data_IF_647063382493
#
_entry.id   IF_647063382493
#
_cell.length_a   1.000
_cell.length_b   1.000
_cell.length_c   1.000
_cell.angle_alpha   90.00
_cell.angle_beta   90.00
_cell.angle_gamma   90.00
#
_symmetry.space_group_name_H-M   'P 1'
#
loop_
_entity.id
_entity.type
_entity.pdbx_description
1 polymer ?
#
# COMPACT_ATOMS: atom_id res chain seq x y z
N UNK A 1 10.90 24.89 3.37
CA UNK A 1 10.69 23.63 2.57
C UNK A 1 11.72 23.76 1.86
N UNK A 2 12.85 23.18 2.12
CA UNK A 2 13.73 22.83 1.17
C UNK A 2 12.82 21.44 0.58
N UNK A 3 13.25 20.88 -1.06
CA UNK A 3 12.26 20.36 -1.79
C UNK A 3 12.86 18.74 -1.04
N UNK A 4 13.37 18.25 0.07
CA UNK A 4 13.42 17.11 0.30
C UNK A 4 12.87 16.68 2.05
N UNK A 5 12.15 17.54 2.31
CA UNK A 5 11.02 17.56 3.43
C UNK A 5 9.37 16.76 3.22
N UNK A 6 9.20 15.99 2.04
CA UNK A 6 7.56 15.94 1.95
C UNK A 6 7.29 14.66 2.65
N UNK A 7 6.13 15.25 3.97
CA UNK A 7 5.57 13.58 3.86
C UNK A 7 5.04 12.98 2.93
N UNK A 8 5.06 11.82 3.03
CA UNK A 8 4.29 10.84 1.51
C UNK A 8 3.75 10.33 1.69
N UNK A 9 3.29 9.85 3.52
CA UNK A 9 1.76 9.52 3.35
C UNK A 9 0.40 10.30 3.65
N UNK A 10 0.95 11.54 3.77
CA UNK A 10 0.06 13.14 3.23
C UNK A 10 -0.44 13.05 2.00
N UNK A 11 0.80 13.61 1.80
CA UNK A 11 1.23 14.24 0.18
C UNK A 11 0.51 13.66 -0.78
N UNK A 12 1.41 12.55 -1.08
CA UNK A 12 0.69 11.49 -2.00
C UNK A 12 -0.13 10.68 -1.98
N UNK A 13 -0.80 10.59 -1.14
CA UNK A 13 -1.80 9.63 -0.71
C UNK A 13 -3.22 9.36 -2.10
N UNK A 14 -2.99 10.13 -2.87
CA UNK A 14 -3.47 10.11 -4.42
C UNK A 14 -2.74 10.17 -5.64
N UNK A 15 -1.35 9.58 -5.21
CA UNK A 15 -0.66 9.83 -6.35
C UNK A 15 0.22 10.63 -6.13
N UNK A 16 1.71 10.34 -6.68
CA UNK A 16 2.90 11.11 -6.59
C UNK A 16 2.83 12.30 -7.05
N UNK A 17 2.79 13.96 -6.23
CA UNK A 17 3.03 15.08 -6.17
C UNK A 17 4.25 15.82 -6.91
N UNK A 18 5.46 15.02 -6.75
CA UNK A 18 6.52 15.61 -7.25
C UNK A 18 7.42 14.96 -8.30
N UNK A 19 6.36 13.83 -9.02
CA UNK A 19 7.08 13.16 -10.38
C UNK A 19 8.14 12.55 -10.13
N UNK A 20 9.16 13.44 -11.50
CA UNK A 20 10.74 12.48 -11.02
C UNK A 20 11.57 13.46 -10.25
N UNK A 21 11.19 13.94 -9.00
CA UNK A 21 12.53 14.83 -8.11
C UNK A 21 11.42 13.93 -6.91
N UNK A 22 10.32 12.67 -6.83
CA UNK A 22 10.18 11.86 -5.62
C UNK A 22 11.89 11.21 -4.81
N UNK A 23 11.51 11.45 -3.95
CA UNK A 23 12.59 10.95 -2.99
C UNK A 23 12.79 9.25 -3.09
N UNK A 24 11.54 8.58 -3.35
CA UNK A 24 11.35 7.20 -3.10
C UNK A 24 11.00 6.73 -4.23
N UNK A 25 12.09 6.93 -5.49
CA UNK A 25 11.90 6.35 -6.91
C UNK A 25 12.24 5.01 -7.01
N UNK A 26 13.60 4.38 -6.13
CA UNK A 26 13.14 2.93 -6.08
C UNK A 26 12.32 2.27 -6.00
N UNK A 27 11.68 2.72 -4.72
CA UNK A 27 9.46 1.61 -4.35
C UNK A 27 9.53 1.97 -6.03
N UNK A 28 8.93 2.90 -6.78
CA UNK A 28 8.47 2.86 -7.84
C UNK A 28 8.98 1.92 -8.56
N UNK A 29 10.18 1.71 -9.31
CA UNK A 29 11.08 0.78 -9.90
C UNK A 29 10.85 -0.74 -9.22
N UNK A 30 11.02 -1.09 -8.01
CA UNK A 30 10.62 -2.30 -7.75
C UNK A 30 9.30 -2.84 -8.06
N UNK A 31 8.29 -1.74 -7.45
CA UNK A 31 6.38 -1.70 -7.87
C UNK A 31 6.32 -2.12 -9.31
N UNK A 32 7.50 -1.84 -10.29
CA UNK A 32 6.85 -1.95 -11.43
C UNK A 32 7.45 -2.55 -11.89
N UNK A 33 8.77 -3.74 -11.51
CA UNK A 33 9.41 -4.63 -11.54
C UNK A 33 8.64 -6.16 -11.28
N UNK A 34 8.02 -5.82 -10.24
CA UNK A 34 6.71 -6.98 -9.38
C UNK A 34 5.73 -6.50 -10.90
N UNK A 35 5.28 -5.61 -11.06
CA UNK A 35 4.37 -6.13 -11.75
C UNK A 35 4.90 -6.70 -13.28
N UNK A 36 6.02 -6.27 -13.65
CA UNK A 36 6.20 -7.02 -15.48
C UNK A 36 7.07 -8.40 -15.01
N UNK A 37 6.97 -8.61 -13.74
CA UNK A 37 7.41 -10.53 -13.55
C UNK A 37 6.22 -11.31 -12.85
N UNK A 38 5.60 -10.79 -12.07
CA UNK A 38 4.24 -11.15 -11.73
C UNK A 38 3.70 -11.42 -12.72
N UNK A 39 2.95 -12.74 -13.29
CA UNK A 39 2.04 -13.05 -13.83
C UNK A 39 0.47 -12.96 -13.13
N UNK A 40 -0.26 -12.02 -14.15
CA UNK A 40 -1.42 -11.96 -13.12
C UNK A 40 -2.18 -13.21 -12.28
N UNK A 41 -2.10 -14.23 -12.62
CA UNK A 41 -2.44 -15.59 -12.25
C UNK A 41 -1.77 -15.76 -10.51
N UNK A 42 -0.65 -15.57 -11.03
CA UNK A 42 0.28 -15.28 -9.51
C UNK A 42 -0.45 -14.38 -8.76
N UNK A 43 -0.30 -12.97 -8.86
CA UNK A 43 -1.27 -12.59 -8.11
C UNK A 43 -2.31 -12.35 -7.56
N UNK A 44 -3.35 -13.36 -8.30
CA UNK A 44 -4.69 -13.60 -7.93
C UNK A 44 -4.47 -15.06 -7.42
N UNK A 45 -3.89 -16.01 -6.99
CA UNK A 45 -3.02 -16.44 -6.17
C UNK A 45 -2.67 -15.86 -4.80
N UNK A 46 -2.37 -14.62 -4.63
CA UNK A 46 -1.31 -14.24 -3.31
C UNK A 46 -2.46 -13.21 -2.66
N UNK A 47 -3.64 -13.13 -3.63
CA UNK A 47 -4.99 -12.48 -2.91
C UNK A 47 -5.54 -13.60 -2.20
N UNK A 48 -6.08 -14.60 -3.10
CA UNK A 48 -7.00 -15.60 -2.41
C UNK A 48 -5.95 -16.50 -1.11
N UNK A 49 -4.56 -16.67 -0.94
CA UNK A 49 -4.11 -16.80 0.55
C UNK A 49 -4.73 -15.78 1.34
N UNK A 50 -3.88 -14.68 0.80
CA UNK A 50 -4.13 -13.47 1.87
C UNK A 50 -5.54 -13.56 2.62
N UNK A 51 -6.65 -13.71 1.84
CA UNK A 51 -8.19 -13.65 1.68
C UNK A 51 -8.07 -15.09 2.93
N UNK A 52 -7.88 -16.53 2.81
CA UNK A 52 -8.01 -17.22 3.41
C UNK A 52 -7.09 -17.20 5.11
N UNK A 53 -5.86 -16.24 5.19
CA UNK A 53 -5.26 -15.55 6.47
C UNK A 53 -6.04 -15.18 7.31
N UNK A 54 -6.69 -14.04 6.40
CA UNK A 54 -7.81 -12.97 7.22
C UNK A 54 -8.57 -13.85 7.85
N UNK A 55 -9.30 -15.08 7.19
CA UNK A 55 -10.55 -15.61 7.52
C UNK A 55 -10.21 -16.45 8.78
N UNK A 56 -9.30 -16.84 9.38
CA UNK A 56 -8.31 -17.78 10.20
C UNK A 56 -7.51 -16.38 11.76
N UNK A 57 -7.36 -15.71 11.10
CA UNK A 57 -7.44 -14.95 12.00
C UNK A 57 -8.50 -14.14 13.44
N UNK A 58 -8.23 -13.82 14.74
CA UNK A 58 -9.27 -13.92 15.02
C UNK A 58 -9.75 -12.09 14.90
N UNK A 59 -11.51 -12.39 15.18
CA UNK A 59 -11.67 -10.95 14.47
C UNK A 59 -11.50 -10.15 15.50
N UNK A 60 -11.24 -8.55 14.56
CA UNK A 60 -10.74 -7.43 14.97
C UNK A 60 -11.77 -6.62 15.71
N UNK A 61 -12.06 -6.42 16.94
CA UNK A 61 -13.66 -5.62 17.17
C UNK A 61 -12.57 -3.94 17.01
N UNK A 62 -13.60 -3.31 16.60
CA UNK A 62 -13.60 -2.24 16.26
C UNK A 62 -14.93 -1.49 17.17
N UNK A 63 -14.41 -0.07 17.91
CA UNK A 63 -15.45 0.39 18.94
C UNK A 63 -15.91 1.24 17.62
N UNK A 64 -17.26 1.71 17.84
CA UNK A 64 -17.75 3.35 17.61
C UNK A 64 -17.14 4.56 17.38
N UNK A 65 -16.31 4.58 18.84
CA UNK A 65 -15.65 5.71 18.80
C UNK A 65 -14.04 5.89 18.07
N UNK A 66 -13.91 4.65 17.79
CA UNK A 66 -12.42 4.48 16.40
C UNK A 66 -12.85 4.95 15.29
N UNK A 67 -14.29 4.70 14.76
CA UNK A 67 -14.48 4.54 13.15
C UNK A 67 -14.53 3.31 12.25
N UNK A 68 -14.72 3.28 11.70
CA UNK A 68 -14.44 2.29 10.44
C UNK A 68 -13.14 3.19 9.48
N UNK A 69 -12.10 3.32 9.77
CA UNK A 69 -10.97 3.63 8.74
C UNK A 69 -10.05 2.45 7.77
N UNK A 70 -10.14 2.69 6.71
CA UNK A 70 -9.28 1.92 6.30
C UNK A 70 -8.27 0.78 6.95
N UNK A 71 -8.41 -0.15 7.15
CA UNK A 71 -7.04 -1.51 8.12
C UNK A 71 -6.18 0.10 8.50
N UNK A 72 -6.33 0.20 10.19
CA UNK A 72 -4.97 0.38 10.97
C UNK A 72 -4.63 -0.27 10.78
N UNK A 73 -2.88 0.05 10.37
CA UNK A 73 -1.37 -0.60 10.94
C UNK A 73 -0.89 -1.29 11.49
#
# INVERSE_FOLDING_TARGET
>A
MTPTEINCAEACKNGCVLGDRCPNQEYRNQASQFIETTSLDKMLEMAEEALRRKAMEPPKWVFPEDGIGPDVE
#
